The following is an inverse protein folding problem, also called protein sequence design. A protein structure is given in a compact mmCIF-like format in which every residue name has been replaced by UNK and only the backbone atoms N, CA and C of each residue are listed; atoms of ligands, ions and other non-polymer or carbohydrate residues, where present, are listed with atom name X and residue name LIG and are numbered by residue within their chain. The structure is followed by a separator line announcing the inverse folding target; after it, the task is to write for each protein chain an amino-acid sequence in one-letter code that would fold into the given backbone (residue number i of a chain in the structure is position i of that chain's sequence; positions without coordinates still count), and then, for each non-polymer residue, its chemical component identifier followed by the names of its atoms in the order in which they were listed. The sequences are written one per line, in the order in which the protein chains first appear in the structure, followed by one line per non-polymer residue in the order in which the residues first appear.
data_IF_417100827802
#
_entry.id   IF_417100827802
#
_cell.length_a   1.000
_cell.length_b   1.000
_cell.length_c   1.000
_cell.angle_alpha   90.00
_cell.angle_beta   90.00
_cell.angle_gamma   90.00
#
_symmetry.space_group_name_H-M   'P 1'
#
loop_
_entity.id
_entity.type
_entity.pdbx_description
1 polymer ?
#
# COMPACT_ATOMS: atom_id res chain seq x y z
N UNK A 1 -40.00 37.48 32.34
CA UNK A 1 -40.34 39.04 31.74
C UNK A 1 -39.11 38.51 30.40
N UNK A 2 -40.39 38.93 29.50
CA UNK A 2 -39.86 38.52 28.21
C UNK A 2 -39.38 39.51 27.63
N UNK A 3 -38.05 39.54 26.92
CA UNK A 3 -37.15 41.18 26.44
C UNK A 3 -37.80 41.20 25.33
N UNK A 4 -38.31 42.47 24.80
CA UNK A 4 -38.60 42.58 23.20
C UNK A 4 -37.71 42.86 22.45
N UNK A 5 -38.02 42.58 20.79
CA UNK A 5 -37.15 43.07 19.51
C UNK A 5 -36.77 44.03 19.47
N UNK A 6 -36.88 45.03 20.76
CA UNK A 6 -36.14 46.49 20.15
C UNK A 6 -34.61 47.15 20.63
N UNK A 7 -34.33 45.93 21.56
CA UNK A 7 -32.50 46.24 21.82
C UNK A 7 -32.03 45.95 20.92
N UNK A 8 -32.51 44.65 19.84
CA UNK A 8 -30.98 44.27 19.01
C UNK A 8 -31.52 45.89 17.80
N UNK A 9 -32.04 46.66 17.93
CA UNK A 9 -32.38 46.94 16.72
C UNK A 9 -31.65 48.76 16.65
N UNK A 10 -30.99 48.81 18.02
CA UNK A 10 -30.02 49.81 18.70
C UNK A 10 -28.91 50.09 17.94
N UNK A 11 -28.55 48.79 17.57
CA UNK A 11 -26.70 48.76 17.44
C UNK A 11 -25.91 48.94 16.10
N UNK A 12 -27.54 48.85 14.92
CA UNK A 12 -26.86 48.72 13.59
C UNK A 12 -27.63 50.35 12.97
N UNK A 13 -27.94 51.43 13.56
CA UNK A 13 -27.84 52.57 12.73
C UNK A 13 -26.82 53.74 13.42
N UNK A 14 -26.17 53.51 13.57
CA UNK A 14 -25.15 54.83 13.83
C UNK A 14 -23.83 54.59 12.93
N UNK A 15 -23.86 54.87 12.03
CA UNK A 15 -23.08 56.35 11.32
C UNK A 15 -22.83 56.10 10.12
N UNK A 16 -22.99 57.13 9.21
CA UNK A 16 -23.07 57.01 8.23
C UNK A 16 -22.16 58.08 6.67
N UNK A 17 -22.58 58.28 5.83
CA UNK A 17 -22.13 58.91 4.34
C UNK A 17 -20.68 59.62 4.65
N UNK A 18 -20.08 58.98 3.72
CA UNK A 18 -19.04 59.52 2.64
C UNK A 18 -18.51 58.86 1.73
N UNK A 19 -19.13 59.14 0.82
CA UNK A 19 -18.56 58.61 -0.74
C UNK A 19 -19.42 58.76 -1.80
N UNK A 20 -20.62 59.68 -1.61
CA UNK A 20 -21.94 60.15 -2.83
C UNK A 20 -21.40 61.02 -4.08
N UNK A 21 -19.95 61.34 -4.05
CA UNK A 21 -19.68 62.58 -4.47
C UNK A 21 -18.73 62.52 -5.61
N UNK A 22 -18.67 61.43 -6.50
CA UNK A 22 -18.35 61.47 -7.67
C UNK A 22 -18.82 61.23 -8.79
N UNK A 23 -19.33 61.83 -9.55
CA UNK A 23 -19.94 61.90 -10.77
C UNK A 23 -18.91 61.30 -12.13
N UNK A 24 -19.34 60.32 -12.67
CA UNK A 24 -18.86 59.13 -13.66
C UNK A 24 -18.08 59.94 -14.96
N UNK A 25 -17.15 59.97 -15.21
CA UNK A 25 -16.15 60.23 -16.05
C UNK A 25 -15.58 59.45 -17.01
N UNK A 26 -16.15 59.58 -18.19
CA UNK A 26 -15.38 58.94 -19.36
C UNK A 26 -14.18 58.91 -19.34
N UNK A 27 -13.72 57.00 -19.01
CA UNK A 27 -12.65 56.62 -19.68
C UNK A 27 -12.53 55.31 -20.08
N UNK A 28 -13.01 55.24 -21.25
CA UNK A 28 -12.69 53.21 -21.42
C UNK A 28 -11.32 52.97 -21.34
N UNK A 29 -11.21 51.78 -21.65
CA UNK A 29 -10.04 50.79 -21.65
C UNK A 29 -9.19 50.88 -20.43
N UNK A 30 -9.31 50.53 -19.43
CA UNK A 30 -8.04 49.48 -18.44
C UNK A 30 -8.56 48.63 -17.53
N UNK A 31 -9.33 47.63 -18.06
CA UNK A 31 -9.66 46.91 -16.55
C UNK A 31 -9.52 45.19 -17.01
N UNK A 32 -8.97 44.86 -18.00
CA UNK A 32 -8.77 43.24 -18.35
C UNK A 32 -7.97 42.60 -17.97
N UNK A 33 -7.09 43.29 -16.66
CA UNK A 33 -5.81 42.74 -16.60
C UNK A 33 -5.72 42.84 -14.56
N UNK A 34 -6.80 42.10 -13.71
CA UNK A 34 -6.05 42.05 -12.15
C UNK A 34 -7.17 41.66 -11.27
N UNK A 35 -6.79 40.40 -10.39
CA UNK A 35 -6.84 40.00 -9.54
C UNK A 35 -8.10 40.01 -8.46
N UNK A 36 -8.71 38.50 -8.23
CA UNK A 36 -9.81 37.84 -7.29
C UNK A 36 -11.15 37.97 -7.69
N UNK A 37 -12.08 37.06 -7.60
CA UNK A 37 -13.35 37.48 -8.04
C UNK A 37 -14.14 37.92 -6.19
N UNK A 38 -14.27 39.08 -6.49
CA UNK A 38 -15.54 39.58 -5.23
C UNK A 38 -16.75 38.36 -5.04
N UNK A 39 -16.98 38.60 -3.34
CA UNK A 39 -18.18 37.81 -3.20
C UNK A 39 -18.95 37.84 -4.40
N UNK A 40 -19.91 37.15 -5.42
CA UNK A 40 -20.48 37.16 -6.45
C UNK A 40 -22.10 37.34 -5.65
N UNK A 41 -22.28 38.30 -6.12
CA UNK A 41 -24.27 38.81 -5.84
C UNK A 41 -24.54 37.46 -6.57
N UNK A 42 -25.85 37.69 -6.41
CA UNK A 42 -26.43 36.20 -7.24
C UNK A 42 -26.53 36.75 -8.96
N UNK A 43 -25.52 36.53 -9.52
CA UNK A 43 -25.24 36.30 -10.90
C UNK A 43 -25.62 34.89 -11.26
N UNK A 44 -26.81 34.46 -12.05
CA UNK A 44 -27.51 33.49 -12.37
C UNK A 44 -26.09 32.95 -13.90
N UNK A 45 -24.94 32.71 -13.82
CA UNK A 45 -24.74 32.71 -14.56
C UNK A 45 -25.29 31.51 -16.03
N UNK A 46 -25.59 31.39 -17.29
CA UNK A 46 -26.20 30.78 -17.77
C UNK A 46 -25.58 29.57 -18.04
N UNK A 47 -26.91 28.65 -17.86
CA UNK A 47 -26.95 27.25 -17.86
C UNK A 47 -25.90 26.63 -16.97
N UNK A 48 -25.90 27.34 -15.80
CA UNK A 48 -25.48 26.56 -14.50
C UNK A 48 -24.35 26.81 -14.11
N UNK A 49 -23.12 27.31 -14.63
CA UNK A 49 -21.84 27.32 -14.72
C UNK A 49 -21.70 28.08 -12.98
N UNK A 50 -20.29 27.87 -12.51
CA UNK A 50 -20.64 28.50 -11.43
C UNK A 50 -19.21 29.59 -10.98
N UNK A 51 -19.03 29.94 -12.47
CA UNK A 51 -17.89 30.97 -12.45
C UNK A 51 -17.79 31.43 -13.89
N UNK A 52 -17.83 32.96 -14.22
CA UNK A 52 -17.75 33.93 -15.26
C UNK A 52 -16.67 33.04 -16.39
N UNK A 53 -16.98 32.88 -17.49
CA UNK A 53 -15.61 32.76 -18.83
C UNK A 53 -16.20 31.25 -19.44
N UNK A 54 -15.60 31.65 -20.52
CA UNK A 54 -16.30 30.43 -21.61
C UNK A 54 -15.33 28.88 -21.31
N UNK A 55 -16.26 27.56 -21.29
CA UNK A 55 -15.51 26.55 -20.69
C UNK A 55 -13.78 26.40 -21.34
N UNK A 56 -13.08 25.55 -20.62
CA UNK A 56 -11.98 25.46 -21.10
C UNK A 56 -12.10 24.46 -22.77
N UNK A 57 -11.67 24.79 -24.05
CA UNK A 57 -11.74 23.79 -25.21
C UNK A 57 -10.53 22.85 -25.02
N UNK A 58 -10.53 21.36 -25.29
CA UNK A 58 -9.52 20.40 -24.76
C UNK A 58 -8.09 20.80 -25.67
N UNK A 59 -8.79 21.30 -27.01
CA UNK A 59 -7.56 21.23 -28.15
C UNK A 59 -7.07 22.70 -27.80
N UNK A 60 -7.16 23.40 -26.98
CA UNK A 60 -6.25 24.71 -26.47
C UNK A 60 -5.05 24.72 -26.50
N UNK A 61 -4.62 25.56 -26.64
CA UNK A 61 -3.41 25.82 -26.40
C UNK A 61 -3.05 25.65 -24.84
N UNK A 62 -4.16 26.30 -24.03
CA UNK A 62 -4.09 26.53 -22.63
C UNK A 62 -4.13 25.05 -21.93
N UNK A 63 -5.18 24.41 -22.26
CA UNK A 63 -5.25 23.02 -22.12
C UNK A 63 -4.20 22.08 -22.35
N UNK A 64 -4.01 22.23 -23.45
CA UNK A 64 -2.92 21.11 -24.13
C UNK A 64 -1.81 21.24 -22.86
N UNK A 65 -1.08 23.02 -22.35
CA UNK A 65 -0.07 22.87 -21.42
C UNK A 65 -0.64 22.27 -20.43
N UNK A 66 -2.04 22.70 -19.66
CA UNK A 66 -2.31 21.58 -18.10
C UNK A 66 -2.18 20.01 -18.44
N UNK A 67 -2.94 19.73 -19.66
CA UNK A 67 -2.78 18.26 -19.95
C UNK A 67 -1.17 17.58 -19.98
N UNK A 68 -0.29 18.50 -20.46
CA UNK A 68 1.51 18.06 -20.32
C UNK A 68 1.70 18.32 -19.00
N UNK A 69 1.45 19.33 -18.27
CA UNK A 69 1.84 18.87 -17.00
C UNK A 69 1.75 18.20 -15.96
N UNK A 70 -0.20 17.27 -16.42
CA UNK A 70 -0.42 15.96 -15.59
C UNK A 70 0.17 14.60 -16.29
N UNK A 71 0.09 14.63 -17.62
CA UNK A 71 1.28 14.16 -18.16
C UNK A 71 2.74 13.76 -17.35
N UNK A 72 3.44 15.12 -17.44
CA UNK A 72 4.76 14.70 -16.87
C UNK A 72 3.90 14.27 -15.07
N UNK A 73 3.84 15.00 -14.25
CA UNK A 73 3.30 14.55 -12.87
C UNK A 73 2.59 13.21 -13.02
N UNK A 74 2.36 12.62 -14.14
CA UNK A 74 0.99 11.14 -14.03
C UNK A 74 2.98 10.09 -14.39
N UNK A 75 3.39 10.51 -15.17
CA UNK A 75 4.42 9.86 -14.82
C UNK A 75 5.68 9.59 -14.46
N UNK A 76 6.21 10.51 -13.04
CA UNK A 76 7.07 10.68 -12.15
C UNK A 76 6.07 10.05 -10.95
N UNK A 77 4.72 9.73 -10.69
CA UNK A 77 4.27 9.44 -9.94
C UNK A 77 4.13 8.12 -10.19
N UNK A 78 4.54 7.40 -11.71
CA UNK A 78 4.39 6.06 -11.87
C UNK A 78 6.11 5.61 -11.65
N UNK A 79 7.09 6.58 -12.45
CA UNK A 79 8.51 6.08 -12.16
C UNK A 79 9.08 6.26 -10.72
N UNK A 80 8.68 7.22 -9.80
CA UNK A 80 9.70 7.20 -8.75
C UNK A 80 9.23 6.14 -7.89
N UNK A 81 7.91 5.67 -7.50
CA UNK A 81 7.63 4.62 -6.81
C UNK A 81 7.62 3.13 -6.83
N UNK A 82 7.95 3.24 -8.67
CA UNK A 82 8.08 2.21 -9.31
C UNK A 82 9.71 1.84 -9.25
N UNK A 83 10.71 2.36 -9.01
CA UNK A 83 12.23 2.11 -8.84
C UNK A 83 12.78 2.14 -7.58
N UNK A 84 12.19 2.11 -6.59
CA UNK A 84 12.77 2.00 -4.93
C UNK A 84 12.83 0.67 -4.92
N UNK A 85 11.54 -0.69 -5.01
CA UNK A 85 12.30 -2.16 -5.09
C UNK A 85 13.63 -2.16 -5.54
N UNK A 86 13.43 -2.36 -7.24
CA UNK A 86 14.19 -2.96 -8.11
C UNK A 86 15.77 -2.40 -7.72
N UNK A 87 15.74 -1.18 -7.08
CA UNK A 87 16.96 -0.67 -6.86
C UNK A 87 17.28 -0.66 -5.86
N UNK A 88 16.79 -0.30 -4.83
CA UNK A 88 16.82 -0.62 -3.17
C UNK A 88 17.36 -1.77 -2.72
N UNK A 89 16.05 -2.89 -2.91
CA UNK A 89 16.52 -4.30 -2.70
C UNK A 89 16.83 -4.91 -3.99
N UNK A 90 16.43 -5.33 -5.20
CA UNK A 90 17.23 -5.84 -6.14
C UNK A 90 18.57 -5.78 -6.34
N UNK A 91 18.98 -4.35 -6.50
CA UNK A 91 20.77 -3.90 -6.89
C UNK A 91 21.24 -3.79 -6.16
N UNK A 92 20.88 -2.97 -4.51
CA UNK A 92 21.41 -2.83 -3.60
C UNK A 92 21.39 -4.13 -2.22
N UNK A 93 20.87 -4.84 -2.59
CA UNK A 93 19.89 -5.75 -1.46
C UNK A 93 20.09 -5.37 -0.20
N UNK A 94 19.20 -4.02 -0.07
CA UNK A 94 18.82 -3.08 1.27
C UNK A 94 17.72 -3.97 1.88
N UNK A 95 18.08 -3.91 3.34
CA UNK A 95 16.71 -4.85 3.72
C UNK A 95 15.51 -3.74 3.77
N UNK A 96 14.27 -5.31 3.94
CA UNK A 96 12.46 -4.75 3.90
C UNK A 96 12.43 -3.41 4.40
N UNK A 97 13.28 -3.57 5.83
CA UNK A 97 12.48 -2.13 6.73
C UNK A 97 12.94 -0.78 5.68
N UNK A 98 14.49 -0.93 5.23
CA UNK A 98 14.99 0.19 4.43
C UNK A 98 13.99 0.81 3.46
N UNK A 99 13.56 -0.57 2.61
CA UNK A 99 12.31 0.08 1.38
C UNK A 99 11.17 0.33 2.09
N UNK A 100 10.58 -0.57 3.08
CA UNK A 100 9.10 0.29 3.12
C UNK A 100 9.53 1.26 3.98
N UNK A 101 10.53 1.83 4.22
CA UNK A 101 10.72 3.26 4.96
C UNK A 101 10.97 4.07 3.80
N UNK A 102 11.25 4.27 2.67
CA UNK A 102 11.63 4.57 1.30
C UNK A 102 10.46 4.99 0.82
N UNK A 103 9.31 3.91 0.51
CA UNK A 103 8.03 4.15 0.37
C UNK A 103 7.19 5.20 0.55
N UNK A 104 7.21 5.05 2.04
CA UNK A 104 6.52 6.33 3.02
C UNK A 104 7.11 7.35 2.72
N UNK A 105 8.91 7.32 3.30
CA UNK A 105 9.24 9.04 2.84
C UNK A 105 8.51 9.66 1.27
N UNK A 106 9.38 8.53 0.12
CA UNK A 106 8.23 9.08 -0.48
C UNK A 106 6.90 10.01 -0.88
N UNK A 107 6.33 8.96 -0.41
CA UNK A 107 4.65 9.42 -0.34
C UNK A 107 4.15 11.40 0.98
N UNK A 108 5.29 11.27 2.14
CA UNK A 108 4.98 12.51 2.89
C UNK A 108 4.40 13.57 1.82
N UNK A 109 5.56 14.00 0.73
CA UNK A 109 4.83 15.26 0.51
C UNK A 109 3.22 15.15 0.03
N UNK A 110 2.61 13.87 -0.18
CA UNK A 110 1.54 13.98 -0.08
C UNK A 110 0.67 14.54 1.06
N UNK A 111 1.29 14.26 2.40
CA UNK A 111 0.66 15.09 3.64
C UNK A 111 0.33 16.64 3.52
N UNK A 112 1.19 17.33 2.70
CA UNK A 112 1.77 18.84 2.58
C UNK A 112 0.68 19.34 1.77
N UNK A 113 -0.06 18.75 0.40
CA UNK A 113 -1.13 19.04 -0.23
C UNK A 113 -1.48 19.96 0.42
N UNK A 114 -2.57 20.00 0.88
CA UNK A 114 -3.43 21.21 1.55
C UNK A 114 -2.20 22.83 1.06
N UNK A 115 -1.06 22.20 2.17
CA UNK A 115 -0.18 23.49 2.77
C UNK A 115 0.41 24.15 1.73
N UNK A 116 0.96 23.56 0.67
CA UNK A 116 0.85 24.30 -0.89
C UNK A 116 -0.29 24.82 -1.89
N UNK A 117 -1.10 24.23 -1.12
CA UNK A 117 -2.52 24.76 -1.83
C UNK A 117 -2.96 26.94 -1.07
N UNK A 118 -2.85 26.57 0.18
CA UNK A 118 -2.65 27.90 0.64
C UNK A 118 -1.69 28.67 0.15
N UNK A 119 0.00 28.59 0.46
CA UNK A 119 1.07 29.07 -0.45
C UNK A 119 0.76 29.76 -1.63
N UNK A 120 0.17 28.42 -2.80
CA UNK A 120 -0.26 29.09 -3.79
C UNK A 120 -0.99 29.89 -3.90
N UNK A 121 -2.05 29.83 -3.25
CA UNK A 121 -3.39 30.56 -3.46
C UNK A 121 -3.18 31.72 -2.59
N UNK A 122 -2.51 31.95 -1.83
CA UNK A 122 -2.28 33.15 -1.02
C UNK A 122 -1.42 34.21 -1.08
N UNK A 123 -0.22 33.93 -1.73
CA UNK A 123 1.27 34.54 -1.77
C UNK A 123 1.78 34.37 -3.31
N UNK A 124 1.23 35.62 -4.10
CA UNK A 124 1.24 35.77 -5.51
C UNK A 124 2.99 36.12 -5.52
N UNK A 125 3.59 35.00 -6.80
CA UNK A 125 5.08 35.75 -7.09
C UNK A 125 4.84 36.92 -7.82
N UNK A 126 5.42 38.08 -7.72
CA UNK A 126 5.21 38.86 -9.37
C UNK A 126 3.96 38.90 -9.79
N UNK A 127 3.30 39.14 -8.99
CA UNK A 127 1.76 39.55 -9.47
C UNK A 127 1.00 38.01 -9.73
N UNK A 128 1.68 36.98 -10.18
CA UNK A 128 1.36 35.71 -10.71
C UNK A 128 0.92 35.01 -9.34
N UNK A 129 -0.68 34.40 -9.26
CA UNK A 129 -0.89 33.07 -8.25
C UNK A 129 0.14 31.79 -8.59
N UNK A 130 -0.52 31.27 -9.68
CA UNK A 130 0.11 29.62 -9.97
C UNK A 130 1.20 29.45 -10.55
N UNK A 131 1.32 30.15 -11.71
CA UNK A 131 2.16 29.74 -13.10
C UNK A 131 3.61 29.66 -12.37
N UNK A 132 4.34 30.64 -10.82
CA UNK A 132 5.81 31.14 -10.93
C UNK A 132 5.59 29.37 -9.87
N UNK A 133 4.70 28.91 -8.92
CA UNK A 133 5.07 27.65 -8.30
C UNK A 133 5.08 27.04 -9.15
N UNK A 134 4.18 26.46 -10.64
CA UNK A 134 4.68 25.27 -11.59
C UNK A 134 6.09 25.17 -11.91
N UNK A 135 5.96 26.98 -12.24
CA UNK A 135 7.59 26.68 -12.60
C UNK A 135 8.66 26.16 -11.57
N UNK A 136 8.52 26.69 -10.53
CA UNK A 136 9.80 26.95 -9.68
C UNK A 136 9.77 24.78 -8.84
N UNK A 137 8.19 24.70 -8.94
CA UNK A 137 8.49 23.11 -8.64
C UNK A 137 8.85 21.94 -9.46
N UNK A 138 8.67 21.94 -10.96
CA UNK A 138 10.00 21.32 -12.10
C UNK A 138 10.95 22.18 -12.34
N UNK A 139 11.23 23.50 -11.87
CA UNK A 139 12.75 23.69 -11.76
C UNK A 139 13.83 22.74 -10.62
N UNK A 140 12.80 23.16 -9.39
CA UNK A 140 12.96 21.78 -8.70
C UNK A 140 13.55 20.56 -8.79
N UNK A 141 12.23 20.15 -9.60
CA UNK A 141 11.99 18.41 -9.49
C UNK A 141 13.31 18.20 -11.01
N UNK A 142 13.43 19.26 -11.51
CA UNK A 142 14.20 18.90 -12.69
C UNK A 142 16.10 18.74 -12.13
N UNK A 143 16.04 19.46 -10.99
CA UNK A 143 17.52 19.79 -10.55
C UNK A 143 17.53 18.43 -9.86
N UNK A 144 16.46 18.08 -8.91
CA UNK A 144 17.03 16.95 -7.97
C UNK A 144 17.16 15.54 -8.89
N UNK A 145 16.73 15.50 -10.00
CA UNK A 145 16.44 14.37 -11.11
C UNK A 145 18.01 14.35 -11.52
N UNK A 146 18.29 15.73 -11.74
CA UNK A 146 19.72 15.39 -12.40
C UNK A 146 20.80 15.45 -11.67
N UNK A 147 20.60 15.92 -10.54
CA UNK A 147 21.57 15.57 -8.95
C UNK A 147 21.83 13.59 -9.09
N UNK A 148 20.40 12.99 -8.89
CA UNK A 148 19.99 11.78 -8.97
C UNK A 148 21.09 11.17 -10.33
N UNK A 149 20.69 11.37 -11.40
CA UNK A 149 21.36 10.80 -12.52
C UNK A 149 22.58 11.24 -13.11
N UNK A 150 23.45 11.85 -11.52
CA UNK A 150 25.19 11.93 -11.95
C UNK A 150 25.44 11.59 -10.46
N UNK A 151 24.77 11.16 -9.51
CA UNK A 151 25.11 10.12 -8.75
C UNK A 151 26.24 8.99 -8.96
N UNK A 152 27.20 9.10 -8.22
CA UNK A 152 27.79 7.25 -8.35
C UNK A 152 27.35 6.46 -7.77
N UNK A 153 26.53 5.05 -8.93
CA UNK A 153 26.40 4.18 -8.25
C UNK A 153 26.91 3.14 -7.59
N UNK A 154 27.06 2.86 -6.77
CA UNK A 154 28.29 1.69 -6.22
C UNK A 154 27.46 0.54 -6.94
N UNK A 155 28.92 -0.53 -7.29
CA UNK A 155 28.51 -1.78 -7.36
C UNK A 155 27.36 -3.04 -6.99
N UNK A 156 26.76 -3.60 -7.70
CA UNK A 156 25.59 -3.90 -7.18
C UNK A 156 26.18 -5.11 -5.87
N UNK A 157 25.02 -5.28 -5.31
CA UNK A 157 25.62 -6.38 -4.11
C UNK A 157 26.21 -7.63 -4.71
N UNK A 158 25.23 -8.44 -5.44
CA UNK A 158 25.88 -9.73 -6.02
C UNK A 158 26.55 -8.93 -6.95
N UNK A 159 27.95 -9.72 -7.18
CA UNK A 159 29.25 -9.01 -8.06
C UNK A 159 28.40 -10.18 -9.66
N UNK A 160 27.79 -11.52 -9.12
CA UNK A 160 27.53 -12.24 -10.47
C UNK A 160 25.79 -12.16 -10.12
N UNK A 161 25.13 -11.42 -11.37
CA UNK A 161 23.58 -11.27 -11.07
C UNK A 161 22.81 -12.71 -11.00
N UNK A 162 23.58 -13.86 -11.36
CA UNK A 162 23.05 -15.35 -11.47
C UNK A 162 22.66 -15.65 -10.05
N UNK A 163 23.60 -15.19 -9.11
CA UNK A 163 23.09 -15.81 -7.76
C UNK A 163 21.76 -15.24 -7.30
N UNK A 164 21.22 -14.01 -8.06
CA UNK A 164 19.61 -13.65 -7.71
C UNK A 164 19.03 -15.47 -7.65
N UNK A 165 18.99 -16.58 -8.97
CA UNK A 165 18.23 -17.33 -8.95
C UNK A 165 19.12 -18.59 -8.61
N UNK A 166 20.02 -18.93 -8.12
CA UNK A 166 20.45 -20.10 -7.73
C UNK A 166 20.71 -19.87 -5.94
N UNK A 167 20.03 -20.77 -5.30
CA UNK A 167 20.16 -21.18 -4.31
C UNK A 167 21.40 -20.69 -3.07
N UNK A 168 21.16 -19.79 -1.86
CA UNK A 168 22.93 -19.98 -1.34
C UNK A 168 23.47 -20.87 -0.77
N UNK A 169 23.20 -22.21 -1.22
CA UNK A 169 23.58 -23.45 -1.03
C UNK A 169 24.39 -23.90 -1.87
N UNK A 170 24.06 -23.58 -3.07
CA UNK A 170 24.90 -23.85 -4.54
C UNK A 170 26.20 -22.57 -4.97
N UNK A 171 25.98 -21.62 -4.21
CA UNK A 171 26.53 -20.76 -4.29
C UNK A 171 28.72 -21.17 -4.61
N UNK A 172 29.16 -21.01 -5.11
CA UNK A 172 30.48 -20.98 -5.66
C UNK A 172 31.24 -20.53 -4.70
N UNK A 173 32.85 -20.71 -4.64
CA UNK A 173 33.54 -19.93 -3.53
C UNK A 173 33.62 -18.50 -4.16
N UNK A 174 33.50 -18.56 -5.49
CA UNK A 174 33.95 -16.93 -6.33
C UNK A 174 32.96 -15.78 -6.13
N UNK A 175 31.99 -16.62 -6.37
CA UNK A 175 30.26 -16.02 -6.22
C UNK A 175 30.43 -15.17 -4.66
N UNK A 176 30.45 -16.53 -3.70
CA UNK A 176 30.74 -15.69 -2.06
C UNK A 176 32.03 -14.59 -2.00
N UNK A 177 32.82 -14.72 -2.47
CA UNK A 177 34.01 -13.30 -2.21
C UNK A 177 33.15 -12.67 -3.39
N UNK A 178 32.72 -12.12 -4.37
CA UNK A 178 32.14 -11.52 -5.21
C UNK A 178 31.24 -10.28 -4.48
N UNK A 179 30.86 -11.04 -3.41
CA UNK A 179 29.86 -10.39 -2.48
C UNK A 179 29.90 -8.65 -1.99
N UNK A 180 29.71 -7.55 -2.19
CA UNK A 180 29.60 -6.12 -2.05
C UNK A 180 28.74 -5.96 -0.84
N UNK A 181 29.08 -6.27 0.16
CA UNK A 181 28.55 -6.07 1.37
C UNK A 181 27.73 -4.21 1.95
N UNK A 182 28.64 -3.85 1.34
CA UNK A 182 28.46 -2.36 1.48
C UNK A 182 27.82 -1.53 0.75
N UNK A 183 27.04 -2.23 -0.58
CA UNK A 183 26.19 -1.89 -1.61
C UNK A 183 24.61 -1.59 -0.70
N UNK A 184 24.57 -1.82 0.27
CA UNK A 184 23.23 -2.03 1.11
C UNK A 184 23.15 -0.58 2.08
N UNK A 185 24.44 -0.68 2.10
CA UNK A 185 24.66 0.88 3.32
C UNK A 185 24.19 2.34 2.36
N UNK A 186 24.54 1.85 0.61
CA UNK A 186 24.30 3.20 0.44
C UNK A 186 22.70 3.48 -0.19
N UNK A 187 21.90 2.42 0.19
CA UNK A 187 20.40 2.48 -0.14
C UNK A 187 19.60 4.07 0.19
N UNK A 188 20.03 4.36 1.60
CA UNK A 188 19.62 5.43 1.71
C UNK A 188 19.82 6.79 1.31
N UNK A 189 21.26 6.91 -0.08
CA UNK A 189 21.40 7.93 -0.27
C UNK A 189 20.78 8.55 -1.00
N UNK A 190 19.61 7.53 -2.14
CA UNK A 190 18.89 8.04 -2.93
C UNK A 190 17.55 8.18 -2.23
N UNK A 191 16.89 7.81 -1.22
CA UNK A 191 15.94 7.72 -0.56
C UNK A 191 15.39 9.52 -0.52
N UNK A 192 16.08 9.95 0.18
CA UNK A 192 15.46 11.92 0.47
C UNK A 192 15.65 12.62 -0.57
N UNK A 193 16.77 12.28 -2.12
CA UNK A 193 16.49 12.93 -2.92
C UNK A 193 15.00 12.42 -3.90
N UNK A 194 14.81 11.14 -3.64
CA UNK A 194 13.41 10.60 -4.70
C UNK A 194 12.42 11.69 -3.71
N UNK A 195 12.35 11.39 -2.24
CA UNK A 195 11.07 12.32 -1.33
C UNK A 195 11.28 13.84 -2.01
N UNK A 196 12.32 14.50 -2.24
CA UNK A 196 12.37 15.65 -2.83
C UNK A 196 11.68 15.78 -3.77
N UNK A 197 12.47 15.18 -5.19
CA UNK A 197 11.91 15.19 -6.20
C UNK A 197 10.61 15.44 -6.18
N UNK A 198 9.50 14.15 -5.85
CA UNK A 198 8.55 13.94 -5.13
C UNK A 198 7.79 15.50 -4.78
N UNK A 199 8.33 16.20 -3.80
CA UNK A 199 7.86 17.63 -3.34
C UNK A 199 7.83 18.39 -4.53
N UNK A 200 8.76 18.76 -5.36
CA UNK A 200 8.91 19.12 -6.89
C UNK A 200 7.88 19.11 -7.79
N UNK A 201 7.07 17.75 -8.04
CA UNK A 201 6.07 17.52 -8.96
C UNK A 201 5.11 17.49 -8.41
N UNK A 202 4.81 17.76 -6.65
CA UNK A 202 3.57 18.10 -6.42
C UNK A 202 3.41 18.99 -5.74
N UNK A 203 4.33 19.90 -5.66
CA UNK A 203 4.04 21.65 -5.96
C UNK A 203 3.09 22.34 -6.90
N UNK A 204 3.74 21.28 -8.12
CA UNK A 204 2.92 21.60 -9.54
C UNK A 204 1.77 21.17 -9.53
N UNK A 205 1.31 19.79 -8.84
CA UNK A 205 0.24 19.11 -9.07
C UNK A 205 -1.06 20.32 -8.21
N UNK A 206 -0.50 20.63 -6.61
CA UNK A 206 -1.15 21.86 -6.17
C UNK A 206 -1.50 22.81 -6.97
N UNK A 207 -0.80 23.38 -7.42
CA UNK A 207 -1.13 24.48 -8.04
C UNK A 207 -1.99 24.59 -9.47
N UNK A 208 -1.34 22.94 -10.03
CA UNK A 208 -2.40 22.24 -11.37
C UNK A 208 -3.98 22.19 -11.03
N UNK A 209 -3.88 21.35 -10.02
CA UNK A 209 -5.80 21.40 -9.29
C UNK A 209 -6.27 22.60 -9.28
N UNK A 210 -5.80 23.65 -8.13
CA UNK A 210 -6.31 24.63 -8.49
C UNK A 210 -6.94 25.31 -9.78
N UNK A 211 -6.32 25.28 -10.87
CA UNK A 211 -6.41 25.77 -11.96
C UNK A 211 -7.45 24.81 -12.67
N UNK A 212 -7.76 23.46 -11.99
CA UNK A 212 -8.45 22.76 -12.81
C UNK A 212 -10.07 23.26 -12.05
N UNK A 213 -10.07 23.10 -11.09
CA UNK A 213 -11.34 23.64 -10.13
C UNK A 213 -11.67 25.06 -10.75
N UNK A 214 -11.08 25.96 -11.11
CA UNK A 214 -11.63 27.23 -11.81
C UNK A 214 -11.89 26.91 -13.25
N UNK A 215 -11.63 26.36 -14.14
CA UNK A 215 -12.00 25.57 -15.62
C UNK A 215 -12.86 24.84 -15.58
N UNK A 216 -12.99 24.29 -14.25
CA UNK A 216 -14.29 23.27 -14.18
C UNK A 216 -15.66 24.01 -13.84
N UNK A 217 -15.30 25.22 -12.80
CA UNK A 217 -15.91 25.98 -12.45
C UNK A 217 -16.99 26.73 -13.41
N UNK A 218 -16.11 26.61 -14.66
CA UNK A 218 -16.80 27.59 -15.90
C UNK A 218 -17.74 26.66 -16.70
N UNK A 219 -17.52 25.46 -16.66
CA UNK A 219 -18.17 24.42 -17.15
C UNK A 219 -19.74 24.48 -16.98
N UNK A 220 -20.61 24.57 -17.91
CA UNK A 220 -22.18 24.49 -17.98
C UNK A 220 -22.51 23.35 -17.25
N UNK A 221 -23.60 23.40 -16.87
CA UNK A 221 -24.34 21.74 -16.50
C UNK A 221 -23.90 20.42 -17.08
N UNK A 222 -24.30 20.43 -18.60
CA UNK A 222 -23.79 19.45 -19.28
C UNK A 222 -22.89 19.17 -19.92
N UNK A 223 -21.80 19.83 -19.47
CA UNK A 223 -20.10 19.60 -19.65
C UNK A 223 -19.47 19.40 -18.69
N UNK A 224 -19.76 19.55 -17.54
CA UNK A 224 -19.44 19.29 -15.94
C UNK A 224 -18.63 18.66 -15.84
N UNK A 225 -17.31 18.74 -15.43
CA UNK A 225 -16.33 17.58 -15.44
C UNK A 225 -15.41 16.54 -16.18
N UNK A 226 -15.53 17.76 -17.68
CA UNK A 226 -15.05 17.32 -18.82
C UNK A 226 -13.46 17.71 -18.85
N UNK A 227 -12.99 18.83 -17.84
CA UNK A 227 -11.53 19.10 -17.83
C UNK A 227 -11.32 17.84 -16.85
N UNK A 228 -12.13 17.94 -15.62
CA UNK A 228 -10.80 16.91 -14.90
C UNK A 228 -10.82 15.46 -15.34
N UNK A 229 -12.13 15.28 -15.89
CA UNK A 229 -12.31 13.77 -16.26
C UNK A 229 -10.92 13.93 -17.35
N UNK A 230 -10.69 14.73 -18.57
CA UNK A 230 -9.13 14.49 -19.30
C UNK A 230 -8.10 14.71 -18.46
N UNK A 231 -7.75 15.49 -17.82
CA UNK A 231 -6.62 15.25 -16.46
C UNK A 231 -6.70 14.22 -16.02
N UNK A 232 -7.70 13.99 -15.21
CA UNK A 232 -7.29 12.51 -14.48
C UNK A 232 -7.39 11.23 -15.32
N UNK A 233 -7.60 11.28 -16.70
CA UNK A 233 -7.34 10.31 -17.38
C UNK A 233 -5.58 10.10 -17.95
N UNK A 234 -5.73 11.90 -18.51
CA UNK A 234 -4.06 12.28 -19.08
C UNK A 234 -2.94 11.82 -17.56
N UNK A 235 -3.58 11.73 -16.45
CA UNK A 235 -2.47 11.60 -15.39
C UNK A 235 -2.39 9.70 -15.00
N UNK A 236 -3.57 9.10 -15.23
CA UNK A 236 -3.54 7.91 -14.96
C UNK A 236 -2.55 7.18 -16.25
N UNK A 237 -2.91 7.40 -17.06
CA UNK A 237 -2.32 7.15 -18.27
C UNK A 237 -0.97 7.04 -18.54
N UNK A 238 -0.37 8.35 -17.87
CA UNK A 238 0.60 8.40 -17.80
C UNK A 238 1.48 7.90 -16.42
N UNK A 239 1.49 8.05 -15.95
CA UNK A 239 1.63 6.57 -14.39
C UNK A 239 1.29 5.47 -14.77
N UNK A 240 0.43 4.69 -15.58
CA UNK A 240 0.61 3.58 -15.95
C UNK A 240 1.83 3.39 -17.47
N UNK A 241 2.13 4.40 -18.40
CA UNK A 241 3.41 4.20 -18.68
C UNK A 241 4.73 4.61 -18.09
N UNK A 242 4.57 5.43 -16.40
CA UNK A 242 5.95 5.36 -15.98
C UNK A 242 6.07 4.25 -15.28
N UNK A 243 4.82 3.21 -14.83
CA UNK A 243 5.07 2.00 -14.62
C UNK A 243 5.41 0.94 -15.43
N UNK A 244 5.29 1.23 -16.37
CA UNK A 244 5.73 0.64 -17.70
C UNK A 244 7.11 0.74 -17.63
N UNK A 245 7.31 1.79 -18.13
CA UNK A 245 9.09 2.20 -18.13
C UNK A 245 9.71 1.78 -17.12
N UNK A 246 9.23 1.10 -15.75
CA UNK A 246 10.12 0.37 -14.93
C UNK A 246 10.19 -0.72 -15.21
N UNK A 247 9.07 -1.38 -15.34
CA UNK A 247 8.64 -2.81 -15.45
C UNK A 247 9.06 -3.02 -16.88
N UNK A 248 9.87 -2.70 -17.97
CA UNK A 248 10.30 -2.93 -19.10
C UNK A 248 11.58 -2.59 -18.86
N UNK A 249 12.49 -1.72 -18.40
CA UNK A 249 13.41 -1.27 -18.54
C UNK A 249 14.49 -2.21 -16.85
N UNK A 250 14.02 -1.71 -15.75
CA UNK A 250 14.43 -2.30 -14.86
C UNK A 250 13.75 -3.54 -14.36
N UNK A 251 13.64 -4.68 -15.29
CA UNK A 251 13.52 -6.19 -15.45
C UNK A 251 14.56 -6.51 -15.12
N UNK A 252 16.02 -6.45 -15.35
CA UNK A 252 17.10 -7.34 -15.72
C UNK A 252 17.79 -8.19 -14.53
N UNK A 253 18.54 -9.02 -14.09
CA UNK A 253 18.82 -10.26 -13.54
C UNK A 253 19.44 -9.29 -12.04
N UNK A 254 20.61 -8.30 -12.59
CA UNK A 254 21.01 -7.22 -11.29
C UNK A 254 20.15 -6.21 -10.90
N UNK A 255 18.60 -5.89 -11.19
CA UNK A 255 17.60 -5.59 -10.41
C UNK A 255 16.54 -6.01 -9.72
N UNK A 256 16.85 -7.52 -9.60
CA UNK A 256 16.10 -8.42 -9.36
C UNK A 256 14.85 -8.86 -10.45
N UNK A 257 15.32 -8.64 -11.66
CA UNK A 257 14.21 -8.49 -13.01
C UNK A 257 14.86 -9.83 -13.60
N UNK A 258 12.95 -10.14 -13.88
CA UNK A 258 13.00 -11.40 -14.15
C UNK A 258 12.74 -12.48 -12.68
N UNK A 259 11.65 -11.84 -12.31
CA UNK A 259 11.14 -13.45 -11.49
C UNK A 259 12.34 -14.21 -10.44
N UNK A 260 12.16 -13.04 -9.58
CA UNK A 260 13.07 -13.62 -8.09
C UNK A 260 12.09 -14.64 -7.97
N UNK A 261 13.19 -15.99 -8.23
CA UNK A 261 12.43 -17.41 -8.37
C UNK A 261 10.99 -18.06 -9.57
N UNK A 262 11.11 -17.28 -10.34
CA UNK A 262 10.44 -17.80 -11.17
C UNK A 262 8.89 -17.42 -11.13
N UNK A 263 8.63 -16.25 -10.62
CA UNK A 263 7.25 -15.62 -9.93
C UNK A 263 6.62 -16.43 -9.60
N UNK A 264 6.90 -17.63 -8.28
CA UNK A 264 6.68 -18.27 -7.13
C UNK A 264 6.40 -17.19 -6.12
N UNK A 265 4.65 -17.50 -5.77
CA UNK A 265 4.95 -17.06 -4.24
C UNK A 265 5.25 -17.80 -2.76
N UNK A 266 5.63 -16.69 -1.77
CA UNK A 266 5.41 -17.73 -0.57
C UNK A 266 4.57 -16.75 0.54
N UNK A 267 4.18 -18.04 1.16
CA UNK A 267 2.89 -17.35 1.90
C UNK A 267 3.08 -17.97 3.43
N UNK A 268 3.86 -16.88 4.38
CA UNK A 268 3.97 -17.09 5.74
C UNK A 268 3.37 -16.31 6.43
N UNK A 269 2.89 -16.82 7.78
CA UNK A 269 2.08 -16.34 8.54
C UNK A 269 2.99 -16.48 9.75
N UNK A 270 3.33 -15.64 10.98
CA UNK A 270 3.51 -15.75 11.93
C UNK A 270 2.31 -15.03 13.04
N UNK A 271 2.63 -15.74 14.46
CA UNK A 271 1.55 -14.31 15.24
C UNK A 271 2.60 -13.87 16.27
N UNK A 272 2.82 -13.05 16.71
CA UNK A 272 4.17 -11.85 17.19
C UNK A 272 3.18 -10.91 18.72
N UNK A 273 3.55 -11.40 19.59
CA UNK A 273 3.11 -9.98 20.64
C UNK A 273 4.07 -8.98 20.83
N UNK A 274 2.73 -8.06 20.72
CA UNK A 274 4.03 -6.13 20.19
C UNK A 274 4.57 -5.40 21.81
N UNK A 275 4.99 -6.27 22.48
CA UNK A 275 5.23 -5.89 23.48
C UNK A 275 5.05 -6.64 24.91
N UNK A 276 5.95 -7.06 25.53
CA UNK A 276 5.35 -7.05 26.91
C UNK A 276 5.81 -8.66 26.91
N UNK A 277 5.55 -9.59 28.57
CA UNK A 277 5.21 -10.83 28.36
C UNK A 277 3.61 -11.63 27.57
N UNK A 278 4.00 -11.97 27.54
CA UNK A 278 2.90 -13.12 26.98
C UNK A 278 1.68 -13.33 27.98
N UNK A 279 0.57 -12.99 28.28
CA UNK A 279 -0.43 -14.16 29.02
C UNK A 279 -0.71 -15.14 28.72
N UNK A 280 -0.92 -15.63 29.82
CA UNK A 280 -1.18 -17.47 30.26
C UNK A 280 -1.77 -18.07 29.28
N UNK A 281 -3.02 -16.81 28.52
CA UNK A 281 -4.42 -17.38 27.66
C UNK A 281 -3.70 -17.33 26.20
N UNK A 282 -2.49 -16.72 26.07
CA UNK A 282 -2.11 -15.77 25.01
C UNK A 282 -0.86 -17.29 24.49
N UNK A 283 -0.10 -17.63 25.67
CA UNK A 283 1.16 -18.28 25.34
C UNK A 283 0.08 -19.83 25.23
N UNK A 284 -0.35 -20.17 25.82
CA UNK A 284 -1.46 -21.67 25.35
C UNK A 284 -2.31 -21.93 24.08
N UNK A 285 -2.96 -20.11 23.81
CA UNK A 285 -4.08 -20.52 22.42
C UNK A 285 -2.22 -20.54 21.62
N UNK A 286 -0.74 -19.79 21.81
CA UNK A 286 -0.11 -20.11 20.48
C UNK A 286 0.27 -21.24 20.73
N UNK A 287 0.71 -22.45 21.68
CA UNK A 287 0.91 -23.59 21.75
C UNK A 287 0.23 -24.68 21.27
N UNK A 288 -0.87 -24.27 21.52
CA UNK A 288 -2.59 -24.77 21.13
C UNK A 288 -2.32 -24.71 19.50
N UNK A 289 -1.65 -23.62 19.01
CA UNK A 289 -1.92 -23.72 17.34
C UNK A 289 -0.73 -24.09 16.34
N UNK A 290 0.54 -23.91 17.15
CA UNK A 290 1.70 -24.35 16.66
C UNK A 290 1.83 -26.47 17.25
N UNK A 291 1.29 -26.69 18.42
CA UNK A 291 0.78 -27.84 18.27
C UNK A 291 0.73 -28.31 17.27
N UNK A 292 -1.17 -27.76 16.88
CA UNK A 292 -2.03 -28.79 15.64
C UNK A 292 -1.16 -28.56 14.59
N UNK A 293 -0.61 -27.37 14.64
CA UNK A 293 0.41 -27.27 12.63
C UNK A 293 1.55 -28.59 13.34
N UNK A 294 2.79 -28.77 13.91
CA UNK A 294 3.34 -29.78 13.84
C UNK A 294 3.14 -30.80 13.84
N UNK A 295 1.48 -31.27 14.77
CA UNK A 295 0.85 -32.88 14.05
C UNK A 295 0.16 -32.61 12.34
N UNK A 296 -0.18 -31.61 12.13
CA UNK A 296 -0.43 -31.64 10.57
C UNK A 296 0.65 -31.82 9.83
N UNK A 297 1.73 -31.51 10.27
CA UNK A 297 2.92 -31.34 9.17
C UNK A 297 3.19 -33.12 9.36
N UNK A 298 3.88 -33.32 10.97
CA UNK A 298 4.33 -34.76 11.19
C UNK A 298 3.15 -36.27 10.45
N UNK A 299 1.98 -35.51 10.49
CA UNK A 299 0.68 -36.63 9.83
C UNK A 299 0.71 -36.77 8.50
N UNK A 300 1.32 -35.34 8.02
CA UNK A 300 1.57 -35.17 5.96
C UNK A 300 3.12 -36.04 6.19
N UNK A 301 4.10 -36.17 6.78
CA UNK A 301 5.12 -35.91 6.34
C UNK A 301 5.33 -37.88 5.73
N UNK A 302 4.38 -38.51 7.27
CA UNK A 302 4.43 -40.20 7.99
C UNK A 302 3.66 -40.25 6.81
N UNK A 303 2.49 -40.15 6.12
CA UNK A 303 1.94 -40.73 4.90
C UNK A 303 2.40 -40.47 3.38
N UNK A 304 3.49 -39.55 3.27
CA UNK A 304 3.89 -39.27 1.96
C UNK A 304 5.23 -40.36 2.26
N UNK A 305 5.83 -40.62 2.88
CA UNK A 305 6.82 -41.39 3.85
C UNK A 305 6.52 -43.13 3.78
N UNK A 306 5.48 -43.39 3.62
CA UNK A 306 4.57 -44.55 4.00
C UNK A 306 3.93 -44.82 2.64
N UNK A 307 4.14 -43.61 1.89
CA UNK A 307 3.67 -43.83 0.08
C UNK A 307 1.91 -43.69 0.57
N UNK A 308 1.58 -44.04 1.02
CA UNK A 308 0.07 -43.65 1.45
C UNK A 308 -0.60 -42.10 0.79
N UNK A 309 -1.71 -42.56 0.11
CA UNK A 309 -2.51 -40.90 -0.48
C UNK A 309 -3.03 -40.34 0.21
N UNK A 310 -2.63 -38.97 0.35
CA UNK A 310 -3.47 -37.98 1.32
C UNK A 310 -3.87 -36.66 0.34
N UNK A 311 -5.06 -36.28 0.63
CA UNK A 311 -5.76 -35.03 0.03
C UNK A 311 -5.59 -33.82 0.99
N UNK A 312 -5.63 -32.53 -0.09
CA UNK A 312 -5.67 -31.21 1.33
C UNK A 312 -6.81 -31.63 2.40
N UNK A 313 -8.27 -31.83 1.40
CA UNK A 313 -9.03 -32.49 2.46
C UNK A 313 -9.13 -33.02 3.82
N UNK A 314 -8.38 -34.25 3.82
CA UNK A 314 -7.99 -35.26 4.45
C UNK A 314 -7.32 -34.55 5.96
N UNK A 315 -5.88 -33.78 5.42
CA UNK A 315 -5.15 -33.14 6.11
C UNK A 315 -6.11 -32.34 7.01
N UNK A 316 -7.27 -31.33 6.25
CA UNK A 316 -8.28 -30.75 6.61
C UNK A 316 -8.82 -31.15 7.86
N UNK A 317 -9.43 -32.55 7.85
CA UNK A 317 -10.46 -33.03 8.87
C UNK A 317 -9.32 -33.54 9.77
N UNK A 318 -8.19 -34.04 9.55
CA UNK A 318 -6.99 -34.37 10.61
C UNK A 318 -6.75 -33.21 11.57
N UNK A 319 -6.96 -31.91 11.27
CA UNK A 319 -6.37 -30.79 11.81
C UNK A 319 -7.82 -29.91 12.71
N UNK A 320 -9.19 -30.46 12.09
CA UNK A 320 -10.28 -30.35 12.66
C UNK A 320 -10.66 -30.96 13.81
N UNK A 321 -10.01 -32.70 13.71
CA UNK A 321 -10.18 -33.82 14.79
C UNK A 321 -9.54 -33.21 16.19
N UNK A 322 -8.36 -32.64 15.63
CA UNK A 322 -7.62 -32.35 16.80
C UNK A 322 -8.02 -31.21 17.63
N UNK A 323 -8.25 -30.45 16.74
CA UNK A 323 -8.39 -28.79 16.89
C UNK A 323 -9.77 -28.53 18.11
N UNK A 324 -10.71 -29.47 17.30
CA UNK A 324 -11.51 -29.47 18.09
C UNK A 324 -12.04 -30.79 19.64
N UNK A 325 -11.39 -31.75 19.73
CA UNK A 325 -10.64 -32.08 20.85
C UNK A 325 -9.98 -31.19 21.69
N UNK A 326 -9.37 -30.21 21.92
CA UNK A 326 -8.74 -29.42 22.45
C UNK A 326 -9.18 -28.27 22.83
N UNK A 327 -10.11 -27.53 21.94
CA UNK A 327 -11.50 -26.44 21.97
C UNK A 327 -12.19 -26.99 23.22
N UNK A 328 -12.79 -28.61 23.23
CA UNK A 328 -13.52 -29.22 23.93
C UNK A 328 -12.90 -29.32 25.68
N UNK A 329 -11.31 -29.48 25.67
CA UNK A 329 -11.15 -29.68 26.79
C UNK A 329 -11.09 -28.10 27.30
N UNK A 330 -10.40 -27.74 26.67
CA UNK A 330 -9.94 -25.49 26.86
C UNK A 330 -11.27 -25.24 27.09
N UNK A 331 -12.63 -25.91 27.01
CA UNK A 331 -14.12 -25.26 27.43
C UNK A 331 -14.46 -24.33 26.58
N UNK A 332 -13.80 -24.19 25.06
CA UNK A 332 -14.01 -22.97 24.20
C UNK A 332 -14.96 -23.32 23.41
N UNK A 333 -15.56 -24.80 23.22
CA UNK A 333 -16.83 -25.38 22.88
C UNK A 333 -17.40 -26.11 23.68
N UNK A 334 -18.74 -25.35 23.77
CA UNK A 334 -19.66 -25.54 24.78
C UNK A 334 -20.19 -27.42 24.47
N UNK A 335 -19.88 -28.47 24.69
CA UNK A 335 -20.23 -29.89 24.41
C UNK A 335 -21.48 -29.97 24.91
N UNK A 336 -22.66 -29.69 24.13
CA UNK A 336 -24.47 -29.97 24.11
C UNK A 336 -24.49 -30.93 23.20
N UNK A 337 -24.06 -31.78 22.32
CA UNK A 337 -24.23 -32.93 21.43
C UNK A 337 -23.22 -33.96 21.30
N UNK A 338 -22.00 -33.93 21.67
CA UNK A 338 -20.74 -34.57 21.41
C UNK A 338 -19.83 -34.04 19.79
N UNK A 339 -18.42 -34.44 20.05
CA UNK A 339 -17.58 -33.79 19.78
C UNK A 339 -17.81 -33.70 17.86
N UNK A 340 -18.64 -34.25 17.11
CA UNK A 340 -18.94 -33.95 15.53
C UNK A 340 -20.39 -33.77 15.12
N UNK A 341 -21.39 -33.05 16.51
CA UNK A 341 -22.69 -32.92 16.25
C UNK A 341 -22.28 -31.26 15.53
N UNK A 342 -23.48 -31.16 14.01
CA UNK A 342 -23.94 -30.15 12.98
C UNK A 342 -23.35 -29.25 14.28
N UNK A 343 -24.18 -28.71 15.32
CA UNK A 343 -24.24 -27.84 16.15
C UNK A 343 -22.51 -28.03 16.53
N UNK A 344 -21.77 -28.76 16.91
CA UNK A 344 -20.52 -28.71 17.08
C UNK A 344 -19.43 -27.89 16.63
N UNK A 345 -19.36 -28.82 14.94
CA UNK A 345 -18.60 -27.90 13.64
C UNK A 345 -19.50 -26.17 13.34
N UNK A 346 -20.52 -26.52 13.21
CA UNK A 346 -20.80 -24.83 13.44
C UNK A 346 -20.21 -23.73 14.29
N UNK A 347 -20.14 -23.69 15.56
CA UNK A 347 -19.39 -23.52 16.72
C UNK A 347 -17.90 -23.57 16.55
N UNK A 348 -17.49 -24.44 16.09
CA UNK A 348 -16.33 -24.69 15.42
C UNK A 348 -15.67 -23.71 14.47
N UNK A 349 -16.62 -24.00 13.27
CA UNK A 349 -16.09 -22.98 12.36
C UNK A 349 -16.28 -20.74 12.56
N UNK A 350 -16.79 -20.83 13.75
CA UNK A 350 -17.41 -19.48 13.89
C UNK A 350 -15.25 -19.06 14.54
N UNK A 351 -14.69 -20.00 15.03
CA UNK A 351 -13.59 -19.75 15.93
C UNK A 351 -12.18 -20.28 14.83
N UNK A 352 -12.49 -20.88 14.18
CA UNK A 352 -11.80 -21.56 12.92
C UNK A 352 -12.52 -21.57 11.08
N UNK A 353 -12.64 -20.57 10.31
CA UNK A 353 -13.40 -20.31 9.50
C UNK A 353 -12.75 -20.71 8.35
N UNK A 354 -11.83 -21.20 8.18
CA UNK A 354 -10.59 -20.89 6.96
C UNK A 354 -10.19 -22.79 6.93
N UNK A 355 -9.69 -23.24 5.62
CA UNK A 355 -9.22 -24.34 5.50
C UNK A 355 -7.99 -24.55 6.04
N UNK A 356 -6.86 -25.60 6.47
CA UNK A 356 -6.13 -26.14 6.90
C UNK A 356 -4.25 -25.35 5.91
N UNK A 357 -4.75 -25.32 4.45
CA UNK A 357 -4.04 -24.71 3.46
C UNK A 357 -4.50 -24.71 2.31
N UNK A 358 -3.44 -24.43 1.43
CA UNK A 358 -4.36 -24.60 -0.75
C UNK A 358 -2.83 -24.52 -0.96
N UNK A 359 -2.77 -25.03 -2.50
CA UNK A 359 -1.83 -24.91 -3.19
C UNK A 359 -0.97 -24.01 -3.51
N UNK A 360 -0.11 -23.69 -3.67
CA UNK A 360 1.24 -22.66 -3.79
C UNK A 360 1.65 -22.39 -4.94
N UNK A 361 2.22 -21.76 -5.74
CA UNK A 361 3.09 -21.67 -6.86
C UNK A 361 2.75 -20.19 -7.38
N UNK A 362 2.77 -20.03 -8.82
CA UNK A 362 3.66 -19.08 -9.27
C UNK A 362 1.69 -17.72 -8.90
N UNK A 363 0.85 -18.70 -8.29
CA UNK A 363 -0.53 -17.31 -7.57
C UNK A 363 -0.17 -18.43 -5.93
N UNK A 364 -0.49 -16.97 -5.09
CA UNK A 364 -0.68 -17.32 -3.94
C UNK A 364 -1.30 -18.54 -3.31
N UNK A 365 -2.64 -18.23 -3.98
CA UNK A 365 -3.56 -19.51 -4.09
C UNK A 365 -3.33 -20.33 -5.49
N UNK A 366 -2.59 -20.90 -5.79
CA UNK A 366 -2.12 -21.59 -7.23
C UNK A 366 -3.13 -22.53 -7.46
N UNK A 367 -3.30 -23.10 -9.26
CA UNK A 367 -4.24 -24.25 -9.68
C UNK A 367 -5.74 -24.18 -9.03
N UNK A 368 -6.33 -23.25 -9.24
CA UNK A 368 -7.77 -23.43 -9.15
C UNK A 368 -8.72 -24.39 -9.57
N UNK A 369 -8.33 -25.28 -10.29
CA UNK A 369 -8.62 -26.29 -11.12
C UNK A 369 -8.30 -27.66 -10.67
N UNK A 370 -7.28 -27.55 -9.58
CA UNK A 370 -6.91 -28.60 -8.87
C UNK A 370 -7.51 -28.65 -8.34
N UNK A 371 -8.49 -29.98 -7.53
CA UNK A 371 -9.50 -29.81 -6.52
C UNK A 371 -8.68 -30.29 -5.21
N UNK A 372 -9.05 -30.22 -3.81
CA UNK A 372 -8.46 -30.58 -3.02
C UNK A 372 -8.59 -32.13 -2.51
N UNK A 373 -9.41 -32.50 -3.09
CA UNK A 373 -9.39 -33.75 -2.87
C UNK A 373 -8.44 -34.70 -3.84
N UNK A 374 -7.86 -34.20 -4.16
CA UNK A 374 -6.83 -34.86 -5.33
C UNK A 374 -5.82 -35.40 -3.97
N UNK A 375 -4.96 -36.49 -4.35
CA UNK A 375 -4.11 -37.16 -3.66
C UNK A 375 -2.74 -35.87 -4.13
N UNK A 376 -2.23 -35.84 -3.00
CA UNK A 376 -0.66 -35.06 -3.08
C UNK A 376 0.24 -35.68 -3.35
N UNK A 377 0.77 -35.16 -4.35
CA UNK A 377 2.07 -35.94 -5.29
C UNK A 377 3.34 -35.45 -5.10
N UNK A 378 4.60 -36.37 -5.07
CA UNK A 378 5.71 -35.01 -5.42
C UNK A 378 6.06 -34.23 -6.24
N UNK A 379 6.19 -33.12 -6.00
CA UNK A 379 6.66 -31.87 -6.46
C UNK A 379 5.37 -30.61 -6.29
N UNK A 380 4.47 -31.31 -5.51
CA UNK A 380 3.34 -30.49 -5.16
C UNK A 380 3.36 -29.40 -4.04
N UNK A 381 3.42 -28.21 -4.05
CA UNK A 381 3.68 -26.92 -3.48
C UNK A 381 2.48 -26.75 -2.11
N UNK A 382 2.07 -26.67 -0.94
CA UNK A 382 1.09 -26.43 -0.12
C UNK A 382 1.11 -25.75 0.79
N UNK A 383 0.70 -25.02 1.37
CA UNK A 383 0.47 -23.97 2.78
C UNK A 383 -0.23 -25.09 3.74
N UNK A 384 0.85 -24.89 4.98
CA UNK A 384 -0.04 -25.41 6.33
C UNK A 384 -0.56 -24.61 7.48
N UNK A 385 -1.82 -23.91 7.50
CA UNK A 385 -2.08 -22.95 8.33
C UNK A 385 -3.12 -23.12 8.99
N UNK A 386 -2.85 -24.06 10.47
CA UNK A 386 -3.67 -23.61 11.14
C UNK A 386 -3.99 -22.27 11.88
N UNK A 387 -5.32 -21.92 12.28
CA UNK A 387 -5.42 -20.83 13.27
C UNK A 387 -6.98 -20.61 14.02
N UNK A 388 -6.55 -19.97 14.97
CA UNK A 388 -7.82 -20.02 15.81
C UNK A 388 -7.93 -18.15 16.33
N UNK A 389 -9.40 -18.07 16.19
CA UNK A 389 -9.79 -16.84 16.17
C UNK A 389 -11.11 -16.35 17.21
N UNK A 390 -10.69 -15.86 18.13
CA UNK A 390 -11.47 -15.59 19.48
C UNK A 390 -11.98 -13.99 19.56
N UNK A 391 -13.55 -14.01 19.54
CA UNK A 391 -13.57 -12.58 19.61
C UNK A 391 -13.60 -12.00 20.80
N UNK A 392 -13.24 -10.47 21.45
CA UNK A 392 -13.37 -9.90 22.50
C UNK A 392 -14.62 -9.90 23.33
N UNK A 393 -15.75 -9.60 22.36
CA UNK A 393 -17.03 -9.34 22.57
C UNK A 393 -17.75 -11.02 22.65
N UNK A 394 -17.13 -12.07 22.88
CA UNK A 394 -17.83 -13.48 22.88
C UNK A 394 -17.64 -13.96 24.45
N UNK A 395 -18.97 -13.68 25.05
CA UNK A 395 -18.85 -13.74 26.50
C UNK A 395 -19.12 -15.07 26.69
N UNK A 396 -19.19 -15.73 26.10
CA UNK A 396 -19.43 -17.86 25.78
C UNK A 396 -17.92 -17.76 26.51
N UNK A 397 -16.89 -17.39 25.67
CA UNK A 397 -15.75 -17.91 25.84
C UNK A 397 -15.14 -17.85 27.32
N UNK A 398 -14.04 -18.47 27.37
CA UNK A 398 -12.68 -17.83 28.83
C UNK A 398 -12.46 -16.80 29.16
N UNK A 399 -12.63 -15.85 29.78
CA UNK A 399 -12.39 -14.41 29.90
C UNK A 399 -10.80 -14.70 29.64
N UNK A 400 -9.83 -15.57 29.56
CA UNK A 400 -8.58 -15.63 29.55
C UNK A 400 -8.59 -15.90 28.34
N UNK A 401 -9.08 -16.45 27.40
CA UNK A 401 -8.82 -16.10 25.84
C UNK A 401 -9.68 -15.86 24.93
N UNK A 402 -10.33 -14.62 25.57
CA UNK A 402 -10.89 -13.69 24.61
C UNK A 402 -10.22 -12.41 23.84
N UNK A 403 -10.30 -12.42 22.95
CA UNK A 403 -9.82 -11.49 21.83
C UNK A 403 -8.44 -11.76 21.50
N UNK A 404 -8.10 -12.70 21.43
CA UNK A 404 -6.80 -13.75 21.08
C UNK A 404 -7.12 -14.42 19.08
N UNK A 405 -6.26 -13.80 18.57
CA UNK A 405 -6.25 -14.65 17.28
C UNK A 405 -5.01 -15.04 16.78
N UNK A 406 -5.00 -15.87 16.74
CA UNK A 406 -3.09 -17.00 16.20
C UNK A 406 -3.39 -17.66 14.86
N UNK A 407 -2.89 -17.51 13.95
CA UNK A 407 -2.34 -18.23 12.87
C UNK A 407 -0.88 -18.75 12.58
N UNK A 408 -0.33 -19.33 12.52
CA UNK A 408 1.04 -20.43 11.91
C UNK A 408 1.13 -21.05 11.14
N UNK A 409 1.92 -20.52 9.63
CA UNK A 409 1.84 -21.22 8.51
C UNK A 409 3.18 -21.69 7.82
N UNK A 410 3.63 -22.70 7.49
CA UNK A 410 4.72 -22.86 6.75
C UNK A 410 4.60 -23.00 5.12
N UNK A 411 5.22 -23.10 4.29
CA UNK A 411 5.44 -23.55 2.75
C UNK A 411 5.79 -25.22 2.87
N UNK A 412 5.58 -25.69 2.69
CA UNK A 412 5.54 -27.40 2.48
C UNK A 412 5.29 -28.25 0.74
N UNK A 413 6.82 -28.44 0.31
CA UNK A 413 7.20 -29.48 -0.56
C UNK A 413 6.70 -30.61 -0.33
N UNK A 414 6.05 -31.27 -1.59
CA UNK A 414 5.63 -32.95 -1.44
C UNK A 414 6.76 -33.41 -2.23
N UNK A 415 8.04 -33.75 -1.41
CA UNK A 415 9.01 -34.60 -2.17
C UNK A 415 8.69 -36.51 -2.12
N UNK A 416 9.53 -37.09 -2.60
CA UNK A 416 9.44 -38.47 -2.96
C UNK A 416 9.50 -39.34 -1.86
N UNK A 417 10.60 -38.74 -0.41
CA UNK A 417 10.42 -39.53 0.26
C UNK A 417 9.78 -38.20 1.27
N UNK A 418 9.20 -37.99 1.85
CA UNK A 418 8.68 -37.20 2.59
C UNK A 418 8.13 -35.64 1.88
N UNK A 419 8.62 -34.95 3.20
CA UNK A 419 7.67 -33.16 2.94
C UNK A 419 9.45 -32.39 3.56
N UNK A 420 9.12 -31.44 2.62
CA UNK A 420 10.54 -30.10 2.99
C UNK A 420 9.95 -28.55 3.16
N UNK A 421 10.06 -27.78 4.09
CA UNK A 421 9.57 -26.91 4.85
C UNK A 421 10.58 -25.36 4.38
N UNK A 422 10.35 -24.74 3.40
CA UNK A 422 11.09 -23.88 3.05
C UNK A 422 10.92 -23.03 3.71
N UNK A 423 10.27 -22.94 4.96
CA UNK A 423 9.88 -21.22 5.91
C UNK A 423 10.20 -21.35 7.11
N UNK A 424 11.29 -22.43 7.63
CA UNK A 424 11.61 -23.30 8.32
C UNK A 424 12.63 -21.73 9.35
N UNK A 425 13.36 -20.89 8.28
CA UNK A 425 14.17 -19.45 8.60
C UNK A 425 13.61 -18.70 9.63
N UNK A 426 12.18 -18.65 9.59
CA UNK A 426 11.68 -17.86 10.19
C UNK A 426 11.07 -18.86 12.06
N UNK A 427 11.64 -17.92 12.61
CA UNK A 427 11.08 -18.92 14.00
C UNK A 427 9.91 -18.60 14.51
N UNK A 428 9.03 -20.16 14.79
CA UNK A 428 7.89 -19.96 15.40
C UNK A 428 8.27 -21.15 16.91
N UNK A 429 8.81 -21.23 17.75
CA UNK A 429 8.97 -21.70 19.01
C UNK A 429 8.53 -20.24 20.00
N UNK A 430 8.16 -20.89 21.15
CA UNK A 430 8.17 -19.23 22.06
C UNK A 430 9.68 -19.12 22.91
N UNK A 431 10.57 -19.85 22.38
CA UNK A 431 11.42 -19.31 23.13
C UNK A 431 12.50 -19.10 22.06
N UNK A 432 12.52 -19.03 20.97
CA UNK A 432 13.22 -18.63 19.56
C UNK A 432 12.28 -16.71 19.78
N UNK A 433 11.03 -17.10 19.56
CA UNK A 433 10.39 -15.59 20.03
C UNK A 433 10.99 -14.90 21.22
N UNK A 434 10.86 -15.46 22.09
CA UNK A 434 11.43 -14.52 23.25
C UNK A 434 12.70 -13.93 23.04
N UNK A 435 13.42 -14.46 22.57
CA UNK A 435 15.19 -14.34 21.96
C UNK A 435 14.77 -13.19 21.40
N UNK A 436 14.04 -13.10 19.88
CA UNK A 436 14.22 -12.12 19.06
C UNK A 436 13.53 -10.58 19.97
N UNK A 437 12.99 -10.97 21.05
CA UNK A 437 12.84 -9.10 21.78
C UNK A 437 14.21 -8.60 22.19
N UNK A 438 15.31 -9.10 22.71
CA UNK A 438 16.07 -8.74 23.52
C UNK A 438 17.50 -8.60 22.60
N UNK A 439 17.26 -8.55 20.70
CA UNK A 439 18.53 -7.89 20.00
C UNK A 439 17.86 -6.59 19.27
#
# INVERSE_FOLDING_TARGET
MTLTDDTVKAVLEDRPSRLSDLKPTQSETAYSNLASPGKPGNIELENGALREGKPLQLLSKECIGLLAQYAGVGFLAGVIPGVIYPVLQGYLNAEGTIVVSATVLVQIPWCYKMFFGVISDCFPIMGYRRRPYMVLGWVFCVVILFIMAVMSVPDPYYGDSAMHNIDEEDWTAEQIASINESASSSAGKYVVPMMLASFGYLLCEVAADAMVVEYAQREPIEQRGRVQTAVYAVKTSFTAVGAAVIAFFMNGEEYAGCEVGGGYASDITRTWPVGGKLSSGQEMMYEFVLDVQKKCLEHLRTMIENKEPITLNELHDYSVDIMMKRMLELGILKNKSGPFSRSAIREFQKYNPTHIGHYLGMDTHDTPHVTRSAPLVPGMVVTVEPGIYLPKNDFDLPEEFRGIGIRIEDDVVITDSGIEITTTKVPKELDAMEALRYE
#
